data_IF_554215961309
#
_entry.id   IF_554215961309
#
_cell.length_a   1.000
_cell.length_b   1.000
_cell.length_c   1.000
_cell.angle_alpha   90.00
_cell.angle_beta   90.00
_cell.angle_gamma   90.00
#
_symmetry.space_group_name_H-M   'P 1'
#
loop_
_entity.id
_entity.type
_entity.pdbx_description
1 polymer ?
#
# COMPACT_ATOMS: atom_id res chain seq x y z
N UNK A 1 -32.83 12.88 -46.87
CA UNK A 1 -32.69 13.18 -45.08
C UNK A 1 -31.53 11.95 -44.53
N UNK A 2 -30.79 13.03 -43.11
CA UNK A 2 -29.40 12.28 -42.60
C UNK A 2 -30.08 11.59 -42.05
N UNK A 3 -29.96 10.05 -41.69
CA UNK A 3 -29.96 9.16 -41.08
C UNK A 3 -29.32 8.91 -39.76
N UNK A 4 -29.29 9.36 -38.43
CA UNK A 4 -28.40 9.48 -37.44
C UNK A 4 -28.58 8.35 -37.46
N UNK A 5 -27.47 7.37 -37.19
CA UNK A 5 -27.15 6.21 -36.66
C UNK A 5 -26.70 6.45 -35.02
N UNK A 6 -27.56 6.43 -34.11
CA UNK A 6 -27.82 5.44 -32.81
C UNK A 6 -27.21 4.59 -32.21
N UNK A 7 -26.03 4.44 -31.37
CA UNK A 7 -25.74 3.31 -30.87
C UNK A 7 -27.01 2.36 -30.17
N UNK A 8 -26.46 1.44 -29.78
CA UNK A 8 -27.75 0.38 -29.37
C UNK A 8 -27.70 0.56 -27.61
N UNK A 9 -28.36 0.37 -26.66
CA UNK A 9 -28.30 0.43 -25.66
C UNK A 9 -27.43 -0.92 -25.30
N UNK A 10 -27.04 -1.95 -25.52
CA UNK A 10 -26.26 -3.01 -25.63
C UNK A 10 -24.92 -2.69 -25.66
N UNK A 11 -24.68 -1.83 -26.91
CA UNK A 11 -23.02 -1.47 -27.07
C UNK A 11 -22.75 -0.19 -25.97
N UNK A 12 -23.41 0.44 -25.61
CA UNK A 12 -23.34 1.27 -24.87
C UNK A 12 -23.07 1.01 -23.18
N UNK A 13 -23.54 0.43 -22.34
CA UNK A 13 -23.34 -0.40 -21.54
C UNK A 13 -22.05 -1.61 -21.55
N UNK A 14 -22.20 -2.15 -22.95
CA UNK A 14 -20.88 -3.15 -23.29
C UNK A 14 -19.39 -2.00 -22.93
N UNK A 15 -19.61 -1.00 -23.79
CA UNK A 15 -18.10 -0.24 -23.83
C UNK A 15 -18.18 0.39 -22.30
N UNK A 16 -19.29 0.79 -21.49
CA UNK A 16 -19.54 0.88 -20.05
C UNK A 16 -18.27 0.26 -19.22
N UNK A 17 -18.90 -1.04 -19.38
CA UNK A 17 -18.15 -2.25 -18.83
C UNK A 17 -16.87 -2.05 -19.14
N UNK A 18 -16.33 -1.91 -20.35
CA UNK A 18 -15.17 -2.02 -20.36
C UNK A 18 -14.03 -1.02 -19.76
N UNK A 19 -14.51 0.32 -20.09
CA UNK A 19 -14.09 1.63 -19.27
C UNK A 19 -13.93 1.17 -17.77
N UNK A 20 -14.90 1.18 -17.33
CA UNK A 20 -14.64 0.36 -15.74
C UNK A 20 -13.73 -0.48 -15.21
N UNK A 21 -13.35 -1.75 -16.57
CA UNK A 21 -12.38 -2.47 -15.82
C UNK A 21 -10.99 -1.96 -16.43
N UNK A 22 -11.16 -0.90 -17.23
CA UNK A 22 -9.67 -0.68 -17.65
C UNK A 22 -9.35 0.46 -16.35
N UNK A 23 -10.55 1.27 -15.78
CA UNK A 23 -10.16 2.33 -14.87
C UNK A 23 -9.93 1.64 -13.48
N UNK A 24 -10.25 0.81 -13.47
CA UNK A 24 -9.95 -0.16 -11.81
C UNK A 24 -8.67 -0.68 -12.35
N UNK A 25 -7.97 -1.26 -12.97
CA UNK A 25 -6.70 -1.97 -13.65
C UNK A 25 -5.65 -0.81 -13.44
N UNK A 26 -6.23 0.85 -13.93
CA UNK A 26 -5.11 1.69 -13.96
C UNK A 26 -5.47 2.22 -12.43
N UNK A 27 -6.32 2.10 -11.31
CA UNK A 27 -6.49 2.70 -9.85
C UNK A 27 -5.19 1.91 -9.48
N UNK A 28 -5.21 0.31 -9.59
CA UNK A 28 -4.43 -0.81 -9.14
C UNK A 28 -2.22 -0.86 -9.66
N UNK A 29 -2.63 -0.53 -10.63
CA UNK A 29 -1.01 -0.22 -10.82
C UNK A 29 -0.68 0.88 -10.48
N UNK A 30 -1.68 2.13 -10.24
CA UNK A 30 -0.83 3.25 -9.89
C UNK A 30 -0.93 2.82 -8.32
N UNK A 31 -1.79 2.35 -8.15
CA UNK A 31 -1.17 2.15 -6.14
C UNK A 31 -0.28 1.31 -5.75
N UNK A 32 -0.04 0.08 -6.57
CA UNK A 32 1.44 -0.29 -6.86
C UNK A 32 2.52 0.48 -6.74
N UNK A 33 2.29 1.18 -8.14
CA UNK A 33 3.96 2.09 -7.88
C UNK A 33 3.94 3.14 -6.75
N UNK A 34 2.91 3.60 -6.05
CA UNK A 34 3.27 4.52 -5.12
C UNK A 34 3.87 3.68 -3.89
N UNK A 35 2.42 2.51 -3.35
CA UNK A 35 3.16 1.95 -2.90
C UNK A 35 4.70 1.23 -2.93
N UNK A 36 5.64 1.22 -3.77
CA UNK A 36 6.96 0.62 -3.92
C UNK A 36 7.73 1.75 -3.59
N UNK A 37 7.19 3.04 -3.40
CA UNK A 37 8.39 3.90 -2.71
C UNK A 37 8.20 3.97 -1.20
N UNK A 38 7.42 3.14 -0.56
CA UNK A 38 7.53 3.12 0.81
C UNK A 38 7.84 1.48 1.30
N UNK A 39 7.55 0.31 0.55
CA UNK A 39 8.17 -0.81 0.90
C UNK A 39 9.13 -1.49 -0.24
N UNK A 40 9.57 -2.16 -0.24
CA UNK A 40 10.60 -3.00 -1.10
C UNK A 40 10.16 -4.01 -1.72
N UNK A 41 9.50 -3.70 -3.08
CA UNK A 41 9.05 -4.89 -3.87
C UNK A 41 9.65 -5.78 -4.65
N UNK A 42 10.15 -6.88 -3.32
CA UNK A 42 11.46 -8.31 -3.53
C UNK A 42 10.16 -9.17 -2.91
N UNK A 43 9.97 -10.62 -3.46
CA UNK A 43 9.92 -11.60 -2.80
C UNK A 43 9.67 -12.11 -1.21
N UNK A 44 8.73 -12.13 -0.28
CA UNK A 44 8.65 -12.31 0.64
C UNK A 44 9.10 -11.29 1.85
N UNK A 45 9.06 -10.19 1.07
CA UNK A 45 9.66 -8.65 1.95
C UNK A 45 8.86 -8.25 2.94
N UNK A 46 7.60 -8.35 2.53
CA UNK A 46 6.59 -8.10 3.31
C UNK A 46 6.35 -9.03 4.55
N UNK A 47 6.74 -10.22 4.42
CA UNK A 47 6.91 -11.18 5.62
C UNK A 47 7.83 -10.70 6.96
N UNK A 48 8.52 -10.40 6.08
CA UNK A 48 10.23 -10.34 7.00
C UNK A 48 9.60 -8.78 7.92
N UNK A 49 8.97 -7.70 7.03
CA UNK A 49 8.76 -6.88 7.64
C UNK A 49 7.34 -6.70 9.00
N UNK A 50 6.60 -7.77 8.82
CA UNK A 50 5.55 -7.98 9.68
C UNK A 50 6.22 -8.94 11.05
N UNK A 51 7.53 -9.71 10.74
CA UNK A 51 8.15 -10.51 11.29
C UNK A 51 9.37 -9.54 12.40
N UNK A 52 9.84 -8.70 11.45
CA UNK A 52 10.04 -7.49 12.48
C UNK A 52 9.53 -6.75 13.59
N UNK A 53 8.55 -5.79 12.87
CA UNK A 53 7.63 -4.88 13.40
C UNK A 53 7.01 -5.97 15.35
N UNK A 54 7.01 -7.51 14.91
CA UNK A 54 6.31 -8.33 15.53
C UNK A 54 7.62 -8.55 17.06
N UNK A 55 8.85 -8.79 16.17
CA UNK A 55 10.10 -8.72 17.25
C UNK A 55 10.57 -8.08 18.07
N UNK A 56 10.23 -6.61 17.09
CA UNK A 56 10.55 -5.43 18.26
C UNK A 56 9.17 -5.26 19.00
N UNK A 57 8.38 -5.36 18.67
CA UNK A 57 7.26 -5.05 20.00
C UNK A 57 7.60 -6.24 21.08
N UNK A 58 8.00 -7.09 20.77
CA UNK A 58 8.14 -7.87 22.23
C UNK A 58 9.44 -7.94 22.78
N UNK A 59 10.35 -7.04 21.89
CA UNK A 59 11.78 -6.64 22.49
C UNK A 59 11.96 -5.88 23.91
N UNK A 60 11.08 -4.48 23.08
CA UNK A 60 9.99 -3.36 23.86
C UNK A 60 9.53 -3.67 25.36
N UNK A 61 9.04 -4.86 25.37
CA UNK A 61 7.77 -5.12 26.41
C UNK A 61 8.29 -5.81 27.06
N UNK A 62 9.63 -6.63 27.01
CA UNK A 62 10.34 -7.78 27.86
C UNK A 62 11.26 -6.63 29.02
N UNK A 63 11.19 -7.43 30.15
CA UNK A 63 11.98 -6.82 31.37
C UNK A 63 12.76 -8.11 32.13
N UNK A 64 13.95 -8.20 32.15
CA UNK A 64 14.70 -6.91 32.22
C UNK A 64 14.64 -7.05 30.20
N UNK A 65 15.95 -5.88 29.72
CA UNK A 65 15.75 -5.93 28.41
C UNK A 65 16.44 -7.02 27.97
N UNK A 66 16.35 -7.98 26.79
CA UNK A 66 16.56 -9.49 26.43
C UNK A 66 18.31 -8.67 26.55
N UNK A 67 18.77 -8.04 25.79
CA UNK A 67 20.45 -8.20 25.51
C UNK A 67 20.71 -8.26 26.97
N UNK A 68 20.79 -8.04 28.17
CA UNK A 68 21.23 -8.21 29.44
C UNK A 68 21.08 -9.94 29.69
N UNK A 69 20.55 -10.91 28.95
CA UNK A 69 20.84 -12.19 29.14
C UNK A 69 21.49 -12.94 27.97
N UNK A 70 22.55 -13.93 28.29
CA UNK A 70 22.88 -14.72 27.64
C UNK A 70 22.04 -15.43 26.24
N UNK A 71 22.63 -15.11 24.99
CA UNK A 71 21.92 -16.14 23.92
C UNK A 71 20.50 -15.35 23.29
N UNK A 72 20.33 -14.18 23.73
CA UNK A 72 18.89 -13.62 23.42
C UNK A 72 18.80 -13.48 21.89
N UNK A 73 19.89 -13.14 21.02
CA UNK A 73 19.68 -13.36 19.56
C UNK A 73 19.16 -14.00 19.17
N UNK A 74 19.12 -15.36 19.82
CA UNK A 74 18.26 -16.51 18.95
C UNK A 74 16.62 -16.32 19.18
N UNK A 75 16.47 -15.62 20.42
CA UNK A 75 15.06 -15.09 20.25
C UNK A 75 14.62 -14.05 19.39
N UNK A 76 15.13 -13.37 19.10
CA UNK A 76 15.57 -11.65 18.15
C UNK A 76 16.42 -11.67 17.40
N UNK A 77 15.93 -12.70 16.35
CA UNK A 77 17.50 -12.92 15.22
C UNK A 77 17.19 -11.16 14.43
N UNK A 78 16.08 -11.08 13.99
CA UNK A 78 16.37 -9.91 13.52
C UNK A 78 16.88 -8.63 14.07
N UNK A 79 16.72 -8.56 14.81
CA UNK A 79 17.19 -7.50 16.05
C UNK A 79 18.61 -7.86 16.16
N UNK A 80 18.99 -8.58 16.09
CA UNK A 80 20.42 -8.76 16.39
C UNK A 80 21.04 -9.35 15.20
N UNK A 81 20.39 -9.32 13.81
CA UNK A 81 20.81 -9.11 12.59
C UNK A 81 21.63 -7.51 12.31
N UNK A 82 20.65 -7.02 12.65
CA UNK A 82 20.95 -5.39 12.60
C UNK A 82 21.80 -4.77 13.33
N UNK A 83 21.97 -5.38 14.35
CA UNK A 83 23.02 -4.48 15.28
C UNK A 83 24.17 -3.67 14.56
N UNK A 84 24.39 -2.68 14.64
CA UNK A 84 26.09 -2.23 14.00
C UNK A 84 25.72 -2.18 12.31
N UNK A 85 24.69 -2.06 11.68
CA UNK A 85 24.05 -1.62 10.62
C UNK A 85 23.05 -1.25 10.55
N UNK A 86 22.02 -1.25 11.48
CA UNK A 86 20.80 -0.21 10.80
C UNK A 86 20.74 0.68 12.35
N UNK A 87 21.30 -0.01 13.43
CA UNK A 87 21.74 1.14 14.51
C UNK A 87 22.82 0.17 15.84
N UNK A 88 23.58 1.53 16.73
CA UNK A 88 24.43 0.99 17.27
C UNK A 88 23.93 -0.23 18.59
N UNK A 89 22.58 0.09 19.19
CA UNK A 89 22.56 -0.64 19.84
C UNK A 89 20.99 -1.89 19.53
N UNK A 90 20.55 -3.06 19.98
CA UNK A 90 19.50 -3.71 20.06
C UNK A 90 17.92 -2.89 20.15
N UNK A 91 17.77 -2.09 21.09
CA UNK A 91 16.67 -1.18 21.40
C UNK A 91 16.58 -0.30 20.51
N UNK A 92 17.88 0.15 19.95
CA UNK A 92 17.16 1.46 18.80
C UNK A 92 17.01 0.76 17.67
N UNK A 93 17.60 -0.57 17.25
CA UNK A 93 17.16 -1.29 15.98
C UNK A 93 15.55 -1.77 16.12
N UNK A 94 14.85 -2.09 17.39
CA UNK A 94 13.99 -2.18 17.35
C UNK A 94 13.08 -1.37 17.40
N UNK A 95 13.19 -0.14 17.64
CA UNK A 95 12.62 1.24 17.53
C UNK A 95 12.39 2.07 15.72
N UNK A 96 13.44 1.22 15.24
CA UNK A 96 13.54 1.74 14.14
C UNK A 96 12.59 0.88 13.32
N UNK A 97 12.39 -0.65 13.69
CA UNK A 97 11.01 -1.44 13.38
C UNK A 97 9.93 -0.55 13.08
N UNK A 98 9.78 -0.65 14.01
CA UNK A 98 8.25 -0.14 15.19
C UNK A 98 8.18 1.17 14.23
N UNK A 99 8.98 2.34 14.44
CA UNK A 99 8.93 3.46 13.77
C UNK A 99 8.24 3.69 12.11
N UNK A 100 9.23 2.33 11.62
CA UNK A 100 8.84 1.93 9.71
C UNK A 100 7.65 1.58 9.86
N UNK A 101 6.93 0.41 11.24
CA UNK A 101 5.81 -0.15 10.92
C UNK A 101 4.78 0.76 11.37
N UNK A 102 5.15 2.04 12.05
CA UNK A 102 3.66 3.07 12.01
C UNK A 102 3.89 3.97 10.98
N UNK A 103 5.49 4.63 10.31
CA UNK A 103 4.57 4.91 9.54
C UNK A 103 4.17 4.39 7.73
N UNK A 104 4.47 2.93 8.08
CA UNK A 104 3.93 2.13 6.66
C UNK A 104 2.18 2.14 7.57
N UNK A 105 1.64 1.97 8.67
CA UNK A 105 0.52 1.90 8.98
C UNK A 105 -0.36 2.95 8.24
N UNK A 106 0.14 3.81 8.70
CA UNK A 106 -0.13 5.67 8.53
C UNK A 106 -0.59 5.41 6.82
N UNK A 107 0.34 5.48 6.12
CA UNK A 107 0.84 5.41 4.77
C UNK A 107 -0.24 4.98 4.06
N UNK A 108 -0.54 3.24 4.50
CA UNK A 108 -0.91 2.23 4.05
C UNK A 108 -2.64 2.27 4.06
N UNK A 109 -3.02 2.91 5.09
CA UNK A 109 -4.31 2.96 5.51
C UNK A 109 -5.04 4.13 4.63
N UNK A 110 -3.78 5.28 4.50
CA UNK A 110 -4.69 6.09 3.72
C UNK A 110 -4.94 5.75 2.04
N UNK A 111 -3.70 5.11 1.45
CA UNK A 111 -3.52 4.80 0.64
C UNK A 111 -4.42 3.85 -0.08
N UNK A 112 -4.84 2.76 1.04
CA UNK A 112 -6.45 2.09 0.48
C UNK A 112 -7.40 2.58 0.65
N UNK A 113 -7.75 3.63 1.80
CA UNK A 113 -9.30 3.93 1.19
C UNK A 113 -9.31 4.59 -0.13
N UNK A 114 -8.53 5.30 -0.18
CA UNK A 114 -8.64 6.20 -1.89
C UNK A 114 -9.27 5.39 -3.16
N UNK A 115 -8.08 4.24 -2.77
CA UNK A 115 -7.97 3.33 -3.72
C UNK A 115 -9.48 2.58 -3.57
N UNK A 116 -10.31 2.25 -2.62
CA UNK A 116 -11.18 1.25 -2.09
C UNK A 116 -12.68 2.06 -2.68
N UNK A 117 -12.63 3.39 -2.12
CA UNK A 117 -13.53 4.71 -2.32
C UNK A 117 -13.40 4.70 -4.06
N UNK A 118 -12.37 4.73 -5.03
CA UNK A 118 -12.42 5.06 -6.26
C UNK A 118 -12.42 3.99 -6.73
N UNK A 119 -12.28 2.59 -6.77
CA UNK A 119 -12.69 1.13 -7.23
C UNK A 119 -14.39 1.53 -7.02
N UNK A 120 -15.02 1.79 -5.93
CA UNK A 120 -16.48 1.85 -5.50
C UNK A 120 -17.32 3.31 -6.28
N UNK A 121 -16.86 4.25 -6.57
CA UNK A 121 -16.84 5.23 -7.67
C UNK A 121 -17.14 5.12 -9.12
N UNK A 122 -16.15 4.01 -9.69
CA UNK A 122 -16.05 3.91 -11.23
C UNK A 122 -16.82 2.71 -11.35
N UNK A 123 -16.61 2.01 -10.40
CA UNK A 123 -18.41 0.63 -10.27
C UNK A 123 -19.77 1.04 -10.39
N UNK A 124 -19.49 2.73 -9.84
CA UNK A 124 -21.32 3.02 -9.61
C UNK A 124 -21.51 4.39 -10.81
N UNK A 125 -20.14 4.57 -11.42
CA UNK A 125 -20.28 5.15 -12.49
C UNK A 125 -21.22 4.88 -14.17
N UNK A 126 -22.31 5.53 -14.34
CA UNK A 126 -23.71 5.26 -14.71
C UNK A 126 -23.11 5.86 -16.53
N UNK A 127 -22.30 6.32 -17.38
CA UNK A 127 -21.84 6.74 -17.87
C UNK A 127 -19.70 6.44 -18.41
N UNK A 128 -19.59 6.69 -19.26
CA UNK A 128 -17.67 6.20 -19.98
C UNK A 128 -17.70 7.85 -19.10
N UNK A 129 -18.19 8.76 -19.72
CA UNK A 129 -17.57 10.34 -18.92
C UNK A 129 -17.43 10.22 -17.55
N UNK A 130 -18.72 9.90 -17.04
CA UNK A 130 -18.40 9.38 -15.39
C UNK A 130 -17.26 8.81 -14.61
N UNK A 131 -16.78 7.58 -15.37
CA UNK A 131 -16.06 6.66 -14.98
C UNK A 131 -14.36 7.32 -15.16
N UNK A 132 -13.92 8.02 -16.13
CA UNK A 132 -13.36 8.43 -16.69
C UNK A 132 -12.80 10.29 -15.98
N UNK A 133 -14.06 11.12 -15.30
CA UNK A 133 -14.11 11.62 -14.56
C UNK A 133 -14.06 11.48 -12.92
N UNK A 134 -13.67 10.27 -12.48
CA UNK A 134 -13.32 9.61 -10.94
C UNK A 134 -11.92 9.78 -11.58
N UNK A 135 -11.40 8.74 -12.56
CA UNK A 135 -10.37 8.31 -12.63
C UNK A 135 -9.52 9.41 -12.59
N UNK A 136 -9.56 10.70 -13.35
CA UNK A 136 -8.97 11.83 -13.28
C UNK A 136 -9.19 12.51 -11.79
N UNK A 137 -9.84 12.60 -11.48
CA UNK A 137 -9.62 12.59 -9.69
C UNK A 137 -8.70 12.32 -9.17
N UNK A 138 -8.85 10.66 -9.38
CA UNK A 138 -8.39 9.88 -8.61
C UNK A 138 -6.11 10.31 -9.20
N UNK A 139 -6.26 10.44 -10.27
CA UNK A 139 -4.46 10.73 -10.86
C UNK A 139 -4.30 12.28 -10.16
N UNK A 140 -5.04 13.23 -10.22
CA UNK A 140 -4.68 14.47 -9.40
C UNK A 140 -4.66 14.03 -7.98
N UNK A 141 -5.13 13.24 -7.56
CA UNK A 141 -4.65 13.43 -5.80
C UNK A 141 -3.52 12.26 -5.82
N UNK A 142 -3.29 11.35 -6.23
CA UNK A 142 -2.30 10.77 -6.71
C UNK A 142 -0.75 11.10 -7.15
N UNK A 143 -1.23 12.56 -7.71
CA UNK A 143 0.18 13.19 -8.19
C UNK A 143 0.82 14.14 -7.02
N UNK A 144 -0.04 14.10 -6.02
CA UNK A 144 0.66 14.54 -4.57
C UNK A 144 1.55 13.74 -4.28
N UNK A 145 1.59 12.61 -4.24
CA UNK A 145 3.15 11.39 -3.87
C UNK A 145 3.68 11.38 -4.80
N UNK A 146 3.84 12.36 -6.03
CA UNK A 146 4.83 12.18 -7.07
C UNK A 146 6.42 12.93 -6.50
N UNK A 147 6.02 13.32 -5.65
CA UNK A 147 7.35 14.26 -5.37
C UNK A 147 8.17 13.91 -4.26
#
# INVERSE_FOLDING_TARGET
MTRILSRSEVSKARELNVCKAKAKDTVNKRMDQIRSKFITPIAGQSMIYMAKEAEALAYVAATPEPNTVAGWEQDYPFIAGEVGSTSSSPYEVAQVFLNLAAQWRGIGAQLEKVRIETIQAISLSQSVTDADDVLGQFETEMAGFDS
#
